data_IF_289775590918
#
_entry.id   IF_289775590918
#
_cell.length_a   1.000
_cell.length_b   1.000
_cell.length_c   1.000
_cell.angle_alpha   90.00
_cell.angle_beta   90.00
_cell.angle_gamma   90.00
#
_symmetry.space_group_name_H-M   'P 1'
#
loop_
_entity.id
_entity.type
_entity.pdbx_description
1 polymer ?
#
# COMPACT_ATOMS: atom_id res chain seq x y z
N UNK A 1 -25.87 -42.92 -2.44
CA UNK A 1 -25.34 -42.40 -2.59
C UNK A 1 -23.73 -42.02 -2.95
N UNK A 2 -23.54 -41.40 -4.47
CA UNK A 2 -22.49 -41.30 -5.01
C UNK A 2 -21.80 -40.52 -4.46
N UNK A 3 -19.92 -40.87 -3.73
CA UNK A 3 -19.18 -39.87 -3.08
C UNK A 3 -18.40 -39.47 -4.20
N UNK A 4 -18.82 -37.89 -4.69
CA UNK A 4 -18.17 -37.47 -5.53
C UNK A 4 -16.57 -36.78 -4.99
N UNK A 5 -15.43 -37.74 -4.96
CA UNK A 5 -14.21 -37.29 -4.14
C UNK A 5 -13.28 -36.23 -5.42
N UNK A 6 -13.80 -34.87 -5.38
CA UNK A 6 -12.50 -33.36 -5.73
C UNK A 6 -11.64 -34.04 -5.44
N UNK A 7 -10.61 -34.79 -6.37
CA UNK A 7 -8.79 -34.82 -6.60
C UNK A 7 -8.89 -33.32 -6.61
N UNK A 8 -8.12 -32.50 -5.73
CA UNK A 8 -6.87 -31.48 -6.12
C UNK A 8 -7.55 -30.28 -6.52
N UNK A 9 -8.71 -30.00 -6.11
CA UNK A 9 -8.32 -28.19 -6.21
C UNK A 9 -7.19 -27.85 -5.46
N UNK A 10 -6.41 -27.14 -5.37
CA UNK A 10 -5.73 -26.62 -4.48
C UNK A 10 -6.00 -25.15 -4.41
N UNK A 11 -7.40 -24.67 -4.43
CA UNK A 11 -8.05 -23.43 -3.28
C UNK A 11 -6.83 -22.83 -3.11
N UNK A 12 -5.96 -22.27 -3.00
CA UNK A 12 -4.98 -21.37 -2.77
C UNK A 12 -5.87 -20.25 -2.66
N UNK A 13 -6.59 -20.30 -1.82
CA UNK A 13 -7.76 -19.28 -1.82
C UNK A 13 -6.98 -18.71 -0.05
N UNK A 14 -5.80 -17.86 -0.69
CA UNK A 14 -4.70 -17.31 0.47
C UNK A 14 -5.03 -16.14 0.23
N UNK A 15 -6.58 -15.28 0.61
CA UNK A 15 -6.51 -14.14 0.55
C UNK A 15 -6.15 -13.09 1.41
N UNK A 16 -5.37 -11.89 1.74
CA UNK A 16 -5.44 -11.60 2.75
C UNK A 16 -6.62 -10.09 2.52
N UNK A 17 -6.87 -9.37 3.63
CA UNK A 17 -7.64 -8.58 4.07
C UNK A 17 -6.89 -7.63 4.66
N UNK A 18 -7.32 -6.08 3.77
CA UNK A 18 -6.75 -4.97 4.71
C UNK A 18 -8.12 -3.77 5.44
N UNK A 19 -7.78 -3.13 5.84
CA UNK A 19 -8.22 -2.07 6.28
C UNK A 19 -7.51 -0.96 6.31
N UNK A 20 -7.98 0.41 5.86
CA UNK A 20 -7.25 1.75 5.80
C UNK A 20 -8.04 2.53 6.51
N UNK A 21 -7.90 2.41 7.87
CA UNK A 21 -8.47 3.57 9.03
C UNK A 21 -7.93 4.84 8.73
N UNK A 22 -8.87 5.90 8.92
CA UNK A 22 -8.43 7.03 9.03
C UNK A 22 -9.43 8.14 9.87
N UNK A 23 -8.82 8.58 10.76
CA UNK A 23 -9.41 9.73 11.60
C UNK A 23 -9.10 11.02 10.81
N UNK A 24 -10.15 11.10 10.01
CA UNK A 24 -9.49 12.86 9.38
C UNK A 24 -10.09 13.57 9.98
N UNK A 25 -11.03 13.67 11.53
CA UNK A 25 -11.49 15.02 12.44
C UNK A 25 -10.30 14.78 13.44
N UNK A 26 -9.07 13.69 13.55
CA UNK A 26 -7.91 13.56 14.44
C UNK A 26 -7.52 14.65 14.76
N UNK A 27 -6.68 14.80 16.10
CA UNK A 27 -5.13 15.63 15.92
C UNK A 27 -4.09 14.95 15.37
N UNK A 28 -3.09 15.72 14.73
CA UNK A 28 -1.63 15.45 14.86
C UNK A 28 -0.87 16.34 14.89
N UNK A 29 0.45 15.98 14.43
CA UNK A 29 1.37 16.20 14.56
C UNK A 29 2.40 16.27 13.38
N UNK A 30 2.55 17.30 12.60
CA UNK A 30 3.91 16.93 10.95
C UNK A 30 5.19 17.22 11.85
N UNK A 31 5.90 15.66 11.94
CA UNK A 31 7.35 15.95 12.07
C UNK A 31 8.65 16.63 11.07
N UNK A 32 9.53 16.61 11.74
CA UNK A 32 10.23 17.65 10.78
C UNK A 32 10.96 16.91 9.83
N UNK A 33 10.82 15.09 9.39
CA UNK A 33 11.28 14.89 8.60
C UNK A 33 10.45 13.59 8.83
N UNK A 34 10.45 12.74 7.32
CA UNK A 34 10.03 11.29 6.82
C UNK A 34 10.85 10.37 5.62
N UNK A 35 11.11 9.56 6.18
CA UNK A 35 11.01 8.75 5.36
C UNK A 35 10.24 7.69 5.11
N UNK A 36 10.14 7.20 3.23
CA UNK A 36 9.58 5.76 2.74
C UNK A 36 10.18 4.81 2.64
N UNK A 37 9.94 3.77 3.41
CA UNK A 37 10.57 2.76 3.09
C UNK A 37 10.18 1.84 2.09
N UNK A 38 10.49 0.98 1.76
CA UNK A 38 10.15 0.05 1.04
C UNK A 38 10.02 -1.49 0.55
N UNK A 39 10.30 -2.03 2.20
CA UNK A 39 10.62 -3.21 2.74
C UNK A 39 9.96 -3.72 3.11
N UNK A 40 9.02 -2.98 4.07
CA UNK A 40 7.76 -3.44 4.23
C UNK A 40 7.05 -4.44 4.20
N UNK A 41 6.21 -5.77 4.68
CA UNK A 41 5.48 -6.70 4.39
C UNK A 41 4.25 -6.67 4.48
N UNK A 42 3.10 -6.43 4.13
CA UNK A 42 1.92 -6.40 4.66
C UNK A 42 1.02 -7.39 4.06
N UNK A 43 0.59 -8.03 4.60
CA UNK A 43 0.04 -9.35 4.10
C UNK A 43 -1.41 -10.29 5.05
N UNK A 44 -0.60 -11.23 5.39
CA UNK A 44 -0.93 -12.63 5.92
C UNK A 44 -1.65 -12.43 7.44
N UNK A 45 -0.59 -11.66 7.92
CA UNK A 45 -0.65 -11.75 9.53
C UNK A 45 -1.57 -10.88 9.85
N UNK A 46 -2.05 -11.15 11.50
CA UNK A 46 -3.39 -9.68 12.08
C UNK A 46 -2.51 -8.81 12.60
N UNK A 47 -2.04 -7.66 12.07
CA UNK A 47 -1.69 -6.66 12.61
C UNK A 47 -2.29 -5.53 12.31
N UNK A 48 -1.93 -4.44 13.05
CA UNK A 48 -2.19 -2.99 13.17
C UNK A 48 -0.91 -2.22 13.41
N UNK A 49 -1.25 -1.45 12.31
CA UNK A 49 0.35 -0.25 12.62
C UNK A 49 -0.22 0.98 12.18
N UNK A 50 -0.27 1.50 13.78
CA UNK A 50 0.20 3.20 13.85
C UNK A 50 0.90 4.20 13.49
N UNK A 51 2.26 3.31 13.53
CA UNK A 51 3.53 3.82 13.90
C UNK A 51 3.54 4.85 11.86
N UNK A 52 3.67 6.04 11.95
CA UNK A 52 4.22 6.65 11.05
C UNK A 52 4.75 6.02 9.92
N UNK A 53 6.52 5.26 10.47
CA UNK A 53 7.21 4.57 9.54
C UNK A 53 6.03 3.87 8.88
N UNK A 54 5.37 2.43 9.19
CA UNK A 54 4.60 1.45 9.28
C UNK A 54 3.97 2.09 8.17
N UNK A 55 2.95 3.37 8.48
CA UNK A 55 1.87 3.51 7.39
C UNK A 55 2.48 4.23 6.34
N UNK A 56 3.47 5.13 6.20
CA UNK A 56 4.48 5.85 4.94
C UNK A 56 5.18 4.78 4.32
N UNK A 57 5.53 2.88 4.64
CA UNK A 57 6.23 2.03 3.94
C UNK A 57 4.83 1.32 2.99
N UNK A 58 3.94 1.48 3.77
CA UNK A 58 2.78 1.41 3.43
C UNK A 58 2.13 1.91 2.09
N UNK A 59 2.15 3.07 2.17
CA UNK A 59 1.33 3.83 1.41
C UNK A 59 2.59 4.13 0.27
N UNK A 60 4.19 3.84 0.40
CA UNK A 60 4.73 4.01 -1.15
C UNK A 60 4.72 2.89 -1.76
N UNK A 61 4.56 1.57 -0.88
CA UNK A 61 5.04 0.43 -1.67
C UNK A 61 3.17 0.26 -2.27
N UNK A 62 2.30 0.63 -2.01
CA UNK A 62 0.98 0.83 -2.94
C UNK A 62 1.58 2.06 -3.73
N UNK A 63 2.12 2.78 -3.80
CA UNK A 63 2.31 3.66 -4.81
C UNK A 63 2.98 2.92 -5.40
N UNK A 64 4.39 2.29 -5.66
CA UNK A 64 5.37 1.68 -6.39
C UNK A 64 4.50 0.16 -7.51
N UNK A 65 4.20 -0.23 -6.37
CA UNK A 65 2.85 -1.42 -7.03
C UNK A 65 2.13 -0.31 -8.44
N UNK A 66 1.25 0.75 -8.27
CA UNK A 66 0.58 1.17 -8.53
C UNK A 66 1.50 1.82 -10.46
N UNK A 67 2.42 2.22 -10.05
CA UNK A 67 3.63 2.92 -11.06
C UNK A 67 3.47 2.10 -11.92
N UNK A 68 3.82 0.66 -11.84
CA UNK A 68 3.88 -0.11 -12.25
C UNK A 68 2.91 -0.93 -13.35
N UNK A 69 1.23 -1.05 -12.70
CA UNK A 69 0.40 -1.54 -13.63
C UNK A 69 0.02 -0.17 -14.54
N UNK A 70 -0.18 0.96 -13.77
CA UNK A 70 -0.26 1.79 -14.73
C UNK A 70 0.63 2.56 -15.43
N UNK A 71 2.11 1.94 -15.95
CA UNK A 71 2.68 2.10 -17.25
C UNK A 71 2.30 1.75 -18.34
N UNK A 72 2.00 2.08 -18.96
CA UNK A 72 1.91 1.87 -20.51
C UNK A 72 3.02 1.20 -21.85
N UNK A 73 4.12 1.49 -20.98
CA UNK A 73 5.11 0.42 -21.53
C UNK A 73 5.96 0.09 -20.60
N UNK A 74 5.71 -1.27 -20.07
CA UNK A 74 6.45 -1.61 -19.38
C UNK A 74 7.61 -2.37 -19.41
N UNK A 75 8.26 -1.99 -20.35
CA UNK A 75 9.14 -2.81 -21.17
C UNK A 75 10.57 -1.16 -21.49
N UNK A 76 9.90 -0.15 -20.74
CA UNK A 76 10.45 0.96 -20.65
C UNK A 76 11.27 1.41 -19.59
N UNK A 77 12.07 1.38 -19.68
CA UNK A 77 12.93 1.33 -18.27
C UNK A 77 12.98 3.29 -17.81
N UNK A 78 13.13 3.69 -18.73
CA UNK A 78 13.23 5.51 -18.18
C UNK A 78 11.56 5.24 -17.78
N UNK A 79 10.76 5.06 -18.68
CA UNK A 79 9.12 5.52 -18.39
C UNK A 79 8.69 4.87 -16.72
N UNK A 80 9.26 3.59 -16.80
CA UNK A 80 8.89 3.01 -14.83
C UNK A 80 9.81 3.81 -14.00
N UNK A 81 11.17 4.80 -14.22
CA UNK A 81 11.49 5.22 -13.06
C UNK A 81 11.03 6.54 -13.13
N UNK A 82 10.50 7.18 -14.35
CA UNK A 82 9.51 8.37 -14.13
C UNK A 82 8.20 8.36 -13.76
N UNK A 83 7.55 6.91 -13.48
CA UNK A 83 6.48 7.06 -12.81
C UNK A 83 6.83 7.58 -11.37
N UNK A 84 8.11 6.62 -10.72
CA UNK A 84 8.24 6.85 -9.49
C UNK A 84 8.80 8.13 -9.52
N UNK A 85 9.45 8.74 -9.84
CA UNK A 85 9.72 9.85 -9.38
C UNK A 85 8.72 11.21 -10.00
N UNK A 86 7.83 10.80 -10.07
CA UNK A 86 6.89 11.84 -10.16
C UNK A 86 5.38 11.51 -8.94
N UNK A 87 5.78 10.15 -8.80
CA UNK A 87 5.10 10.16 -7.47
C UNK A 87 5.77 10.62 -6.39
N UNK A 88 7.26 10.07 -6.05
CA UNK A 88 8.00 10.70 -5.17
C UNK A 88 8.24 12.27 -5.42
N UNK A 89 7.95 13.21 -6.01
CA UNK A 89 7.87 14.35 -6.19
C UNK A 89 6.90 15.34 -5.95
N UNK A 90 5.91 14.24 -6.35
CA UNK A 90 3.98 15.03 -6.03
C UNK A 90 3.80 14.68 -4.27
N UNK A 91 4.22 13.40 -3.71
CA UNK A 91 4.19 13.08 -2.05
C UNK A 91 5.14 14.35 -1.50
N UNK A 92 6.40 14.55 -2.13
CA UNK A 92 7.38 15.43 -1.34
C UNK A 92 7.16 17.15 -1.02
N UNK A 93 6.31 17.14 -2.51
CA UNK A 93 5.42 18.37 -2.64
C UNK A 93 4.29 18.59 -1.81
N UNK A 94 2.99 17.53 -1.41
CA UNK A 94 2.42 17.68 -0.46
C UNK A 94 2.62 18.14 0.51
N UNK A 95 3.76 16.98 1.65
CA UNK A 95 3.97 16.77 2.49
C UNK A 95 4.99 18.22 2.97
N UNK A 96 5.91 18.90 1.98
CA UNK A 96 6.31 20.04 2.14
C UNK A 96 5.64 21.27 2.72
N UNK A 97 4.56 21.42 1.39
CA UNK A 97 3.37 22.37 2.35
C UNK A 97 2.58 22.36 3.33
N UNK A 98 2.36 20.96 3.94
CA UNK A 98 2.08 20.47 5.41
C UNK A 98 3.30 20.89 6.24
N UNK A 99 4.50 21.32 6.28
CA UNK A 99 6.01 21.59 6.92
C UNK A 99 6.73 20.76 7.02
N UNK A 100 6.40 19.40 6.73
CA UNK A 100 7.51 18.46 6.16
C UNK A 100 8.61 19.04 5.91
N UNK A 101 10.32 19.34 6.54
CA UNK A 101 11.42 19.87 6.34
C UNK A 101 11.97 18.55 5.30
N UNK A 102 12.24 17.64 5.67
CA UNK A 102 12.75 16.89 4.55
C UNK A 102 11.79 15.65 4.51
N UNK A 103 11.92 15.22 3.22
CA UNK A 103 11.20 13.92 3.05
C UNK A 103 12.46 12.94 2.05
N UNK A 104 12.31 11.69 1.95
CA UNK A 104 13.13 10.52 1.89
C UNK A 104 12.73 9.61 1.23
N UNK A 105 13.26 8.73 0.51
CA UNK A 105 12.68 7.72 -0.22
C UNK A 105 13.77 6.30 -0.21
N UNK A 106 13.74 5.25 -0.22
CA UNK A 106 14.47 4.10 -0.68
C UNK A 106 14.11 3.86 -2.06
N UNK A 107 15.16 3.52 -2.55
CA UNK A 107 15.70 3.08 -3.77
C UNK A 107 15.01 2.19 -4.60
N UNK A 108 14.23 2.35 -5.61
CA UNK A 108 13.75 1.07 -6.19
C UNK A 108 14.97 0.77 -7.79
N UNK A 109 14.88 -0.11 -8.05
CA UNK A 109 15.56 -0.71 -9.12
C UNK A 109 14.51 -1.24 -10.18
N UNK A 110 14.99 -1.30 -11.45
CA UNK A 110 14.29 -1.79 -12.56
C UNK A 110 14.91 -3.09 -12.61
N UNK A 111 14.41 -4.56 -12.86
CA UNK A 111 14.51 -5.59 -12.88
C UNK A 111 13.98 -6.01 -13.53
N UNK A 112 14.76 -7.11 -14.61
CA UNK A 112 14.10 -7.70 -15.77
C UNK A 112 13.47 -9.74 -16.16
N UNK A 113 12.44 -9.74 -16.38
CA UNK A 113 12.09 -11.16 -15.94
C UNK A 113 11.86 -11.48 -17.79
N UNK A 114 12.77 -12.74 -18.41
CA UNK A 114 12.38 -13.00 -19.40
C UNK A 114 11.73 -14.54 -19.35
N UNK A 115 11.05 -14.38 -19.95
CA UNK A 115 10.18 -15.69 -20.21
C UNK A 115 10.09 -16.38 -21.68
N UNK A 116 10.22 -17.59 -22.22
CA UNK A 116 10.44 -17.18 -23.78
C UNK A 116 11.58 -16.60 -24.20
N UNK A 117 10.92 -16.44 -25.74
CA UNK A 117 11.59 -14.74 -26.33
C UNK A 117 11.36 -13.21 -26.14
N UNK A 118 10.29 -13.34 -24.89
CA UNK A 118 9.75 -11.70 -24.21
C UNK A 118 10.65 -11.39 -23.15
N UNK A 119 11.30 -10.85 -22.84
CA UNK A 119 11.84 -10.35 -21.89
C UNK A 119 10.71 -8.65 -21.57
N UNK A 120 10.27 -8.49 -20.09
CA UNK A 120 9.44 -8.13 -19.58
C UNK A 120 10.22 -7.03 -18.15
N UNK A 121 9.98 -5.82 -17.85
CA UNK A 121 10.70 -5.10 -16.67
C UNK A 121 9.59 -4.28 -15.36
N UNK A 122 10.32 -4.74 -14.49
CA UNK A 122 9.54 -4.31 -13.53
C UNK A 122 10.16 -3.59 -12.46
N UNK A 123 9.25 -2.30 -11.81
CA UNK A 123 9.89 -1.52 -10.57
C UNK A 123 10.73 -3.04 -9.43
N UNK A 124 11.37 -2.75 -9.00
CA UNK A 124 12.22 -3.72 -8.18
C UNK A 124 12.66 -3.32 -6.65
N UNK A 125 11.55 -3.63 -5.52
CA UNK A 125 12.27 -3.07 -3.80
C UNK A 125 11.70 -4.56 -3.32
N UNK A 126 12.05 -4.57 -2.05
CA UNK A 126 12.07 -5.69 -0.92
C UNK A 126 10.85 -6.38 -0.58
N UNK A 127 9.81 -5.15 -0.03
CA UNK A 127 8.75 -5.11 0.64
C UNK A 127 7.77 -5.36 -0.77
N UNK A 128 6.33 -5.53 0.08
CA UNK A 128 5.41 -6.18 -0.44
C UNK A 128 3.51 -5.96 0.07
N UNK A 129 2.83 -5.70 -0.65
CA UNK A 129 1.38 -5.47 -0.11
C UNK A 129 0.66 -6.69 -0.78
N UNK A 130 0.45 -7.69 0.11
CA UNK A 130 -0.32 -9.11 -0.72
C UNK A 130 -1.66 -8.56 -0.96
N UNK A 131 -1.84 -8.96 -2.82
CA UNK A 131 -3.43 -8.27 -3.04
C UNK A 131 -3.61 -6.83 -3.89
N UNK A 132 -2.46 -6.42 -3.97
CA UNK A 132 -2.04 -4.60 -4.04
C UNK A 132 -3.51 -3.82 -4.98
N UNK A 133 -3.83 -4.97 -6.05
CA UNK A 133 -5.20 -4.04 -7.15
C UNK A 133 -6.44 -3.63 -6.10
N UNK A 134 -6.77 -3.58 -5.32
CA UNK A 134 -7.93 -3.15 -4.67
C UNK A 134 -7.60 -1.44 -3.94
N UNK A 135 -6.04 -1.37 -4.14
CA UNK A 135 -5.80 -0.40 -3.23
C UNK A 135 -5.60 0.83 -4.02
N UNK A 136 -6.38 0.81 -5.14
CA UNK A 136 -6.60 2.22 -6.04
C UNK A 136 -7.25 3.59 -5.34
N UNK A 137 -8.58 3.37 -5.20
CA UNK A 137 -9.41 4.26 -4.70
C UNK A 137 -8.82 5.27 -3.32
N UNK A 138 -7.42 4.03 -2.30
CA UNK A 138 -7.13 4.60 -1.17
C UNK A 138 -6.03 5.43 -1.62
N UNK A 139 -5.20 5.23 -2.81
CA UNK A 139 -4.01 5.68 -2.97
C UNK A 139 -4.51 6.54 -4.34
N UNK A 140 -5.60 6.58 -4.89
CA UNK A 140 -6.42 8.23 -5.32
C UNK A 140 -6.39 8.84 -4.78
N UNK A 141 -7.64 8.52 -3.10
CA UNK A 141 -8.20 9.56 -2.40
C UNK A 141 -6.52 10.20 -1.49
N UNK A 142 -5.43 9.37 -1.56
CA UNK A 142 -5.01 10.41 -0.27
C UNK A 142 -3.25 10.92 -1.16
N UNK A 143 -3.66 11.01 -2.64
CA UNK A 143 -3.06 11.53 -3.53
C UNK A 143 -3.59 12.90 -3.73
N UNK A 144 -4.69 13.06 -3.77
CA UNK A 144 -5.87 14.31 -4.38
C UNK A 144 -5.67 15.00 -2.87
N UNK A 145 -6.02 14.38 -1.97
CA UNK A 145 -6.13 15.58 -0.68
C UNK A 145 -5.04 15.41 0.19
N UNK A 146 -3.90 16.48 0.27
CA UNK A 146 -3.55 16.58 1.25
C UNK A 146 -3.87 16.66 2.75
N UNK A 147 -4.68 17.23 2.89
CA UNK A 147 -5.37 16.79 4.24
C UNK A 147 -5.41 15.52 5.18
N UNK A 148 -6.31 14.94 3.68
CA UNK A 148 -6.45 13.32 3.92
C UNK A 148 -4.86 12.69 4.18
N UNK A 149 -3.88 12.99 3.60
CA UNK A 149 -2.96 12.29 2.99
C UNK A 149 -2.40 12.66 4.79
N UNK A 150 -2.34 13.64 5.44
CA UNK A 150 -1.65 13.94 6.71
C UNK A 150 -2.21 13.24 7.80
N UNK A 151 -3.79 13.09 7.55
CA UNK A 151 -4.75 12.41 8.48
C UNK A 151 -4.19 10.97 8.19
N UNK A 152 -4.10 10.07 7.61
CA UNK A 152 -3.45 9.05 6.95
C UNK A 152 -2.23 9.25 7.46
N UNK A 153 -1.06 9.64 7.53
CA UNK A 153 0.65 9.40 7.91
C UNK A 153 0.50 9.71 9.48
N UNK A 154 -0.11 10.71 9.92
CA UNK A 154 0.45 11.37 11.07
C UNK A 154 -0.69 11.60 12.50
N UNK A 155 -1.78 11.13 12.20
CA UNK A 155 -2.94 11.13 12.91
C UNK A 155 -2.84 9.44 14.14
N UNK A 156 -2.27 9.51 15.29
CA UNK A 156 -2.00 8.14 15.78
C UNK A 156 -3.53 7.43 16.06
N UNK A 157 -4.34 7.84 15.71
CA UNK A 157 -5.59 6.87 15.91
C UNK A 157 -6.41 6.72 14.29
N UNK A 158 -5.27 6.94 13.00
CA UNK A 158 -5.22 5.95 11.86
C UNK A 158 -4.28 5.13 11.75
N UNK A 159 -4.77 3.97 11.08
CA UNK A 159 -4.33 2.79 11.00
C UNK A 159 -4.68 1.97 9.93
N UNK A 160 -3.70 1.00 9.54
CA UNK A 160 -3.59 -0.08 8.71
C UNK A 160 -3.98 -1.52 9.65
N UNK A 161 -5.00 -2.05 8.96
CA UNK A 161 -5.31 -3.45 9.43
C UNK A 161 -4.79 -4.25 8.45
N UNK A 162 -4.13 -5.45 8.63
CA UNK A 162 -3.71 -6.82 7.94
C UNK A 162 -4.82 -7.90 8.58
N UNK A 163 -4.66 -8.77 7.52
CA UNK A 163 -5.05 -9.47 8.11
C UNK A 163 -5.56 -11.37 7.57
N UNK A 164 -6.13 -12.36 7.47
CA UNK A 164 -6.74 -12.99 6.30
C UNK A 164 -7.93 -13.68 6.23
N UNK A 165 -8.61 -14.03 5.41
CA UNK A 165 -9.98 -14.94 4.87
C UNK A 165 -10.42 -16.04 6.00
N UNK A 166 -9.21 -16.49 6.02
CA UNK A 166 -9.34 -17.62 6.66
C UNK A 166 -10.12 -17.84 7.97
N UNK A 167 -10.09 -16.78 8.90
CA UNK A 167 -10.13 -16.29 9.75
C UNK A 167 -11.79 -16.68 10.06
N UNK A 168 -12.69 -17.44 11.35
CA UNK A 168 -13.51 -16.48 11.75
C UNK A 168 -13.98 -14.76 12.29
N UNK A 169 -12.75 -14.24 12.14
CA UNK A 169 -12.72 -12.74 13.22
C UNK A 169 -12.73 -12.08 11.61
N UNK A 170 -13.55 -11.03 11.94
CA UNK A 170 -13.69 -10.05 10.92
C UNK A 170 -13.14 -9.09 11.24
N UNK A 171 -12.45 -8.02 10.04
CA UNK A 171 -11.08 -7.00 9.94
C UNK A 171 -12.63 -6.03 10.84
N UNK A 172 -13.85 -5.78 10.43
CA UNK A 172 -14.36 -4.72 11.24
C UNK A 172 -14.70 -4.60 12.50
N UNK A 173 -13.99 -5.56 13.64
CA UNK A 173 -14.14 -6.11 14.79
C UNK A 173 -12.57 -5.04 15.14
N UNK A 174 -11.60 -4.82 14.69
CA UNK A 174 -10.55 -4.12 14.54
C UNK A 174 -10.33 -2.65 14.52
N UNK A 175 -11.47 -2.49 13.78
CA UNK A 175 -11.59 -0.79 13.03
C UNK A 175 -11.96 0.02 14.33
N UNK A 176 -11.15 1.06 14.57
CA UNK A 176 -11.18 2.38 15.38
C UNK A 176 -12.58 2.79 15.59
N UNK A 177 -13.32 3.05 16.67
CA UNK A 177 -14.77 3.86 16.62
C UNK A 177 -14.12 5.49 16.42
N UNK A 178 -12.57 5.57 16.39
CA UNK A 178 -12.55 6.95 15.76
C UNK A 178 -12.25 7.21 14.25
N UNK A 179 -12.36 6.26 13.33
CA UNK A 179 -12.17 6.33 11.95
C UNK A 179 -13.76 6.68 11.60
N UNK A 180 -13.41 7.30 10.93
CA UNK A 180 -14.17 8.15 10.01
C UNK A 180 -14.33 8.02 8.07
N UNK A 181 -13.19 7.49 7.81
CA UNK A 181 -12.98 7.16 6.65
C UNK A 181 -12.29 5.64 6.35
N UNK A 182 -12.70 4.90 5.63
CA UNK A 182 -12.27 3.62 5.84
C UNK A 182 -12.20 3.17 4.34
N UNK A 183 -11.29 2.67 3.53
CA UNK A 183 -10.72 2.01 2.36
C UNK A 183 -10.55 0.45 3.09
N UNK A 184 -11.42 -0.43 2.56
CA UNK A 184 -11.87 -1.90 3.18
C UNK A 184 -11.07 -2.48 1.55
N UNK A 185 -9.93 -3.46 1.62
CA UNK A 185 -10.10 -4.93 0.55
C UNK A 185 -10.35 -5.83 1.37
N UNK A 186 -10.83 -6.61 0.79
CA UNK A 186 -11.71 -7.66 0.74
C UNK A 186 -11.78 -8.77 -0.33
N UNK A 187 -11.75 -10.49 -0.28
CA UNK A 187 -12.12 -11.03 -1.32
C UNK A 187 -13.21 -10.21 -1.82
#
# INVERSE_FOLDING_TARGET
MKKQLRKSVFETNSSSTHSICINSTGHYMVPEKIHFENDGCFGWDWETYHEVYAKAGYLYIALLERCHWDCEDKDNAEQLLNSVKNVQNELTRMLTELGVKEVTFDDVKISEYTYGDKTSRYISFEGYIDHTEDLCDFVAAVMEDKELLAHYLFCPDSCVITGNDNSDESLSSYVPESCDVEFYKGN
#
